data_IF_546959460321
#
_entry.id   IF_546959460321
#
_cell.length_a   1.000
_cell.length_b   1.000
_cell.length_c   1.000
_cell.angle_alpha   90.00
_cell.angle_beta   90.00
_cell.angle_gamma   90.00
#
_symmetry.space_group_name_H-M   'P 1'
#
loop_
_entity.id
_entity.type
_entity.pdbx_description
1 polymer ?
#
# COMPACT_ATOMS: atom_id res chain seq x y z
N UNK A 1 -26.92 55.04 24.60
CA UNK A 1 -26.60 53.79 23.80
C UNK A 1 -26.57 54.02 22.14
N UNK A 2 -25.91 53.64 21.22
CA UNK A 2 -25.76 54.00 20.06
C UNK A 2 -26.65 52.78 19.62
N UNK A 3 -27.48 53.03 18.60
CA UNK A 3 -28.33 52.12 17.95
C UNK A 3 -27.72 51.95 17.06
N UNK A 4 -27.35 50.59 16.92
CA UNK A 4 -26.17 49.85 16.20
C UNK A 4 -26.98 49.52 14.82
N UNK A 5 -27.06 50.16 13.91
CA UNK A 5 -27.47 50.06 12.49
C UNK A 5 -27.14 48.93 12.01
N UNK A 6 -28.04 47.29 11.81
CA UNK A 6 -28.10 46.70 11.04
C UNK A 6 -28.40 46.26 10.03
N UNK A 7 -27.25 46.12 9.09
CA UNK A 7 -27.38 46.09 7.98
C UNK A 7 -27.64 44.24 7.36
N UNK A 8 -28.31 43.97 6.71
CA UNK A 8 -28.54 42.77 6.31
C UNK A 8 -28.52 42.48 4.58
N UNK A 9 -27.70 41.85 4.20
CA UNK A 9 -28.02 41.36 2.66
C UNK A 9 -27.61 39.82 2.44
N UNK A 10 -29.40 39.66 1.50
CA UNK A 10 -29.24 38.30 1.09
C UNK A 10 -29.11 38.06 -0.13
N UNK A 11 -28.50 36.84 -0.06
CA UNK A 11 -27.83 36.59 -1.57
C UNK A 11 -28.63 35.47 -2.10
N UNK A 12 -28.69 34.63 -1.00
CA UNK A 12 -30.14 33.24 -1.73
C UNK A 12 -31.03 32.69 -0.72
N UNK A 13 -31.38 31.70 -1.30
CA UNK A 13 -32.47 31.22 0.13
C UNK A 13 -31.26 30.39 1.23
N UNK A 14 -30.18 30.39 1.55
CA UNK A 14 -29.57 29.94 2.56
C UNK A 14 -28.54 30.69 2.78
N UNK A 15 -27.79 31.70 1.89
CA UNK A 15 -26.63 32.85 2.35
C UNK A 15 -26.90 34.24 2.76
N UNK A 16 -26.99 34.73 3.73
CA UNK A 16 -26.96 36.16 4.26
C UNK A 16 -26.02 36.71 4.73
N UNK A 17 -25.58 37.76 4.33
CA UNK A 17 -24.26 38.68 5.23
C UNK A 17 -24.79 39.50 6.24
N UNK A 18 -24.85 39.84 7.47
CA UNK A 18 -24.95 40.75 8.62
C UNK A 18 -24.11 41.35 8.86
N UNK A 19 -23.92 42.90 8.70
CA UNK A 19 -22.60 43.61 9.79
C UNK A 19 -23.36 43.72 11.17
N UNK A 20 -22.28 42.87 12.10
CA UNK A 20 -22.35 42.75 13.33
C UNK A 20 -21.26 43.27 14.29
N UNK A 21 -21.21 44.16 15.17
CA UNK A 21 -20.23 44.60 15.66
C UNK A 21 -18.92 44.96 15.17
N UNK A 22 -19.39 45.88 13.69
CA UNK A 22 -18.43 46.54 12.22
C UNK A 22 -17.73 45.23 12.32
N UNK A 23 -18.35 44.37 12.20
CA UNK A 23 -17.56 42.92 11.31
C UNK A 23 -18.86 42.42 10.33
N UNK A 24 -18.26 42.22 9.29
CA UNK A 24 -19.39 41.50 8.22
C UNK A 24 -19.47 39.99 8.56
N UNK A 25 -20.57 38.99 8.91
CA UNK A 25 -20.54 37.75 9.72
C UNK A 25 -21.64 37.29 8.28
N UNK A 26 -21.06 36.04 7.71
CA UNK A 26 -21.78 34.93 7.07
C UNK A 26 -22.68 33.92 7.93
N UNK A 27 -23.94 34.10 7.28
CA UNK A 27 -24.92 33.19 7.76
C UNK A 27 -25.41 32.43 6.99
N UNK A 28 -25.34 31.22 6.91
CA UNK A 28 -26.16 29.96 6.57
C UNK A 28 -27.21 29.60 7.36
N UNK A 29 -28.56 29.38 6.56
CA UNK A 29 -30.02 29.37 6.94
C UNK A 29 -30.18 29.86 8.31
N UNK A 30 -30.11 30.84 8.61
CA UNK A 30 -29.84 32.12 9.32
C UNK A 30 -29.00 31.53 10.86
N UNK A 31 -27.92 30.52 10.63
CA UNK A 31 -26.89 30.38 11.65
C UNK A 31 -25.59 31.01 11.21
N UNK A 32 -24.66 31.10 12.31
CA UNK A 32 -23.27 32.02 11.84
C UNK A 32 -22.70 30.91 11.55
N UNK A 33 -22.06 31.57 10.69
CA UNK A 33 -21.14 30.34 9.89
C UNK A 33 -19.76 30.55 10.25
N UNK A 34 -19.46 32.01 9.95
CA UNK A 34 -18.04 32.59 9.83
C UNK A 34 -17.73 34.17 9.41
N UNK A 35 -16.62 35.08 10.04
CA UNK A 35 -16.28 35.81 9.81
C UNK A 35 -15.88 35.95 8.47
N UNK A 36 -15.69 37.20 7.66
CA UNK A 36 -14.99 37.85 6.38
C UNK A 36 -13.66 38.57 7.37
N UNK A 37 -12.91 38.05 6.59
CA UNK A 37 -11.62 38.64 7.21
C UNK A 37 -10.93 39.51 6.76
N UNK A 38 -10.94 39.57 5.65
CA UNK A 38 -10.73 41.04 4.68
C UNK A 38 -11.12 41.43 3.36
N UNK A 39 -11.34 42.20 2.49
CA UNK A 39 -12.11 42.33 1.34
C UNK A 39 -10.97 42.52 0.46
N UNK A 40 -11.03 41.34 -0.78
CA UNK A 40 -9.93 41.01 -1.59
C UNK A 40 -10.60 42.00 -2.83
N UNK A 41 -10.23 43.64 -2.98
CA UNK A 41 -11.02 44.34 -3.91
C UNK A 41 -10.52 44.15 -5.35
N UNK A 42 -12.06 44.04 -6.20
CA UNK A 42 -12.14 44.52 -7.45
C UNK A 42 -11.05 44.50 -9.13
N UNK A 43 -9.73 44.70 -8.58
CA UNK A 43 -8.75 44.80 -9.44
C UNK A 43 -8.42 43.65 -10.74
N UNK A 44 -9.18 42.78 -10.03
CA UNK A 44 -8.86 40.92 -10.42
C UNK A 44 -9.67 40.94 -11.81
N UNK A 45 -11.15 41.36 -12.07
CA UNK A 45 -12.24 40.57 -12.72
C UNK A 45 -11.78 40.77 -14.07
N UNK A 46 -10.72 41.82 -14.59
CA UNK A 46 -10.88 42.99 -15.88
C UNK A 46 -9.75 41.51 -16.05
N UNK A 47 -8.50 41.65 -15.62
CA UNK A 47 -7.40 41.26 -15.87
C UNK A 47 -7.31 39.45 -15.72
N UNK A 48 -8.06 39.10 -15.17
CA UNK A 48 -8.25 37.07 -14.65
C UNK A 48 -9.26 36.81 -16.22
N UNK A 49 -9.96 37.90 -16.69
CA UNK A 49 -10.26 37.55 -17.84
C UNK A 49 -9.76 36.97 -19.33
N UNK A 50 -8.65 38.01 -19.36
CA UNK A 50 -7.57 37.92 -20.08
C UNK A 50 -6.60 37.09 -20.25
N UNK A 51 -5.47 37.09 -19.52
CA UNK A 51 -4.45 36.00 -18.43
C UNK A 51 -5.36 34.44 -18.18
N UNK A 52 -4.86 33.78 -19.43
CA UNK A 52 -5.21 32.49 -19.58
C UNK A 52 -4.58 31.55 -18.70
N UNK A 53 -3.75 31.88 -17.98
CA UNK A 53 -2.67 31.25 -16.90
C UNK A 53 -2.68 31.41 -15.42
N UNK A 54 -3.57 32.19 -14.86
CA UNK A 54 -3.96 32.21 -13.54
C UNK A 54 -5.09 30.94 -13.36
N UNK A 55 -4.90 29.79 -12.94
CA UNK A 55 -5.86 29.10 -12.24
C UNK A 55 -6.62 29.14 -11.25
N UNK A 56 -6.05 30.13 -10.67
CA UNK A 56 -6.47 30.85 -8.92
C UNK A 56 -6.24 32.32 -8.12
N UNK A 57 -7.45 32.48 -7.80
CA UNK A 57 -7.23 33.62 -7.06
C UNK A 57 -5.78 33.72 -5.99
N UNK A 58 -5.36 32.64 -5.46
CA UNK A 58 -4.74 31.78 -4.55
C UNK A 58 -3.70 32.16 -5.16
N UNK A 59 -3.04 31.63 -6.50
CA UNK A 59 -2.01 32.05 -7.02
C UNK A 59 -1.66 33.72 -6.91
N UNK A 60 -2.74 34.30 -7.48
CA UNK A 60 -2.36 35.69 -7.96
C UNK A 60 -2.23 36.41 -6.17
N UNK A 61 -2.92 35.51 -5.12
CA UNK A 61 -2.47 36.32 -3.83
C UNK A 61 -1.17 36.12 -3.34
N UNK A 62 -0.97 34.63 -3.63
CA UNK A 62 0.87 34.51 -3.01
C UNK A 62 1.75 35.80 -3.90
N UNK A 63 1.84 35.60 -5.14
CA UNK A 63 2.44 36.80 -6.13
C UNK A 63 2.28 37.77 -5.40
N UNK A 64 0.71 38.69 -5.25
CA UNK A 64 0.60 40.27 -4.47
C UNK A 64 1.07 40.01 -3.58
N UNK A 65 0.87 39.16 -2.15
CA UNK A 65 1.85 39.13 -0.83
C UNK A 65 2.86 39.42 -1.11
N UNK A 66 3.90 38.57 -1.83
CA UNK A 66 5.11 38.73 -2.04
C UNK A 66 5.53 40.01 -2.33
N UNK A 67 4.33 41.14 -3.05
CA UNK A 67 4.57 42.45 -3.63
C UNK A 67 4.35 43.04 -2.62
N UNK A 68 3.66 42.37 -1.59
CA UNK A 68 3.19 43.36 -0.19
C UNK A 68 4.42 43.51 1.29
N UNK A 69 4.75 42.06 0.78
CA UNK A 69 6.11 41.89 1.91
C UNK A 69 7.45 42.87 1.64
N UNK A 70 7.30 44.01 0.55
CA UNK A 70 8.41 44.98 0.78
C UNK A 70 7.98 45.84 1.18
N UNK A 71 7.44 46.01 1.95
CA UNK A 71 6.25 47.60 2.87
C UNK A 71 6.60 47.38 4.39
N UNK A 72 7.66 46.98 4.68
CA UNK A 72 7.40 46.77 5.83
C UNK A 72 8.63 48.30 6.27
N UNK A 73 7.81 49.31 6.25
CA UNK A 73 7.70 50.38 6.92
C UNK A 73 6.87 51.43 7.12
N UNK A 74 6.23 51.09 8.09
CA UNK A 74 4.69 51.96 8.43
C UNK A 74 4.20 52.78 7.44
N UNK A 75 3.11 52.45 6.40
CA UNK A 75 2.54 53.24 5.99
C UNK A 75 0.79 52.37 5.42
N UNK A 76 -0.16 53.55 6.22
CA UNK A 76 -1.64 53.33 5.83
C UNK A 76 -2.40 51.76 5.84
N UNK A 77 -2.80 51.80 6.94
CA UNK A 77 -3.87 51.05 7.42
C UNK A 77 -5.33 51.89 6.70
N UNK A 78 -5.69 51.89 6.00
CA UNK A 78 -6.97 52.97 5.37
C UNK A 78 -8.03 51.68 6.17
N UNK A 79 -8.11 52.23 6.99
CA UNK A 79 -9.86 51.90 7.89
C UNK A 79 -10.60 52.30 6.42
N UNK A 80 -11.07 51.28 5.99
CA UNK A 80 -12.63 50.94 5.30
C UNK A 80 -13.49 51.28 6.39
N UNK A 81 -14.06 51.90 6.14
CA UNK A 81 -15.42 52.18 6.82
C UNK A 81 -16.18 50.42 7.28
N UNK A 82 -16.61 50.08 8.09
CA UNK A 82 -17.35 48.90 8.20
C UNK A 82 -18.62 48.53 7.35
N UNK A 83 -19.27 49.52 7.01
CA UNK A 83 -20.52 49.80 5.92
C UNK A 83 -20.13 49.33 4.76
N UNK A 84 -18.68 50.30 4.72
CA UNK A 84 -18.23 49.96 2.85
C UNK A 84 -17.65 48.82 2.65
N UNK A 85 -17.16 48.33 3.79
CA UNK A 85 -16.25 46.59 3.88
C UNK A 85 -17.38 45.85 3.52
N UNK A 86 -18.47 46.11 4.32
CA UNK A 86 -19.31 45.20 4.12
C UNK A 86 -19.87 45.22 3.06
N UNK A 87 -20.65 46.50 2.49
CA UNK A 87 -20.86 46.28 0.70
C UNK A 87 -19.82 45.69 -0.29
N UNK A 88 -18.61 45.95 -0.07
CA UNK A 88 -17.68 45.18 -0.82
C UNK A 88 -17.85 43.57 -0.67
N UNK A 89 -17.48 43.36 0.42
CA UNK A 89 -17.79 41.88 0.90
C UNK A 89 -19.31 41.24 0.34
N UNK A 90 -20.28 42.05 0.25
CA UNK A 90 -21.78 41.40 -0.54
C UNK A 90 -21.61 41.29 -2.04
N UNK A 91 -21.09 42.18 -2.51
CA UNK A 91 -20.73 42.05 -3.87
C UNK A 91 -19.96 41.18 -4.46
N UNK A 92 -18.40 41.16 -3.58
CA UNK A 92 -17.99 40.02 -4.26
C UNK A 92 -18.40 38.36 -4.05
N UNK A 93 -19.99 38.38 -3.03
CA UNK A 93 -19.77 36.97 -2.88
C UNK A 93 -21.40 36.86 -3.52
N UNK A 94 -22.10 38.01 -3.88
CA UNK A 94 -22.93 38.04 -5.16
C UNK A 94 -22.36 37.77 -6.05
N UNK A 95 -21.58 38.00 -7.09
CA UNK A 95 -20.83 37.74 -8.29
C UNK A 95 -20.25 36.41 -7.99
N UNK A 96 -19.71 36.19 -7.21
CA UNK A 96 -19.29 34.73 -7.12
C UNK A 96 -20.79 33.72 -6.79
N UNK A 97 -22.23 33.90 -6.41
CA UNK A 97 -23.35 33.07 -6.31
C UNK A 97 -23.41 33.64 -7.87
N UNK A 98 -23.78 34.41 -8.30
CA UNK A 98 -24.17 34.98 -9.62
C UNK A 98 -23.18 33.93 -10.80
N UNK A 99 -22.15 33.74 -11.04
CA UNK A 99 -21.01 32.91 -11.57
C UNK A 99 -21.11 31.68 -11.22
N UNK A 100 -22.24 30.72 -10.88
CA UNK A 100 -22.74 29.88 -10.39
C UNK A 100 -21.33 29.07 -9.63
N UNK A 101 -21.12 29.85 -8.16
CA UNK A 101 -20.02 29.53 -7.51
C UNK A 101 -18.60 29.18 -8.09
N UNK A 102 -17.92 30.34 -8.93
CA UNK A 102 -16.30 29.98 -9.86
C UNK A 102 -16.00 30.10 -8.56
N UNK A 103 -15.07 29.52 -8.09
CA UNK A 103 -14.53 29.56 -6.95
C UNK A 103 -12.72 30.65 -6.94
N UNK A 104 -12.89 30.47 -8.39
CA UNK A 104 -11.70 32.19 -8.90
C UNK A 104 -12.29 33.51 -8.69
N UNK A 105 -13.21 33.10 -8.34
CA UNK A 105 -14.05 34.95 -7.70
C UNK A 105 -13.86 34.93 -6.38
N UNK A 106 -13.49 34.05 -5.54
CA UNK A 106 -13.34 34.16 -4.19
C UNK A 106 -11.76 33.52 -3.72
N UNK A 107 -10.83 33.65 -2.91
CA UNK A 107 -9.71 33.10 -2.09
C UNK A 107 -10.51 31.63 -1.27
N UNK A 108 -9.65 30.48 -2.19
CA UNK A 108 -10.16 29.04 -1.23
C UNK A 108 -10.41 28.91 0.01
N UNK A 109 -9.93 29.73 0.59
CA UNK A 109 -9.91 29.87 2.36
C UNK A 109 -11.69 30.05 2.55
N UNK A 110 -12.13 31.17 2.00
CA UNK A 110 -13.15 31.65 1.53
C UNK A 110 -14.22 30.58 0.80
N UNK A 111 -13.82 30.43 -0.24
CA UNK A 111 -14.87 30.05 -1.71
C UNK A 111 -15.06 28.42 -1.40
N UNK A 112 -14.02 27.73 -0.73
CA UNK A 112 -14.02 26.04 -0.48
C UNK A 112 -15.22 25.56 0.75
N UNK A 113 -14.87 26.46 2.15
CA UNK A 113 -15.77 25.79 3.20
C UNK A 113 -17.06 26.25 2.84
N UNK A 114 -17.24 27.59 1.89
CA UNK A 114 -18.40 27.88 1.88
C UNK A 114 -19.31 27.31 0.99
N UNK A 115 -18.78 26.61 -0.33
CA UNK A 115 -19.65 25.83 -1.31
C UNK A 115 -19.37 24.28 -0.58
N UNK A 116 -18.83 23.72 0.35
CA UNK A 116 -18.62 22.43 1.11
C UNK A 116 -20.06 22.87 2.08
N UNK A 117 -20.19 23.55 2.61
CA UNK A 117 -21.16 24.39 3.39
C UNK A 117 -22.70 24.38 3.34
N UNK A 118 -22.57 25.01 1.57
CA UNK A 118 -24.08 25.26 1.01
C UNK A 118 -24.45 24.14 0.16
N UNK A 119 -23.57 22.66 0.23
CA UNK A 119 -23.20 21.95 -0.74
C UNK A 119 -24.23 20.43 0.91
N UNK A 120 -23.47 20.81 2.13
CA UNK A 120 -24.03 20.22 2.92
C UNK A 120 -25.44 20.35 3.39
N UNK A 121 -25.95 21.59 3.41
CA UNK A 121 -27.55 22.17 3.71
C UNK A 121 -28.24 21.57 2.36
N UNK A 122 -27.65 20.99 1.45
CA UNK A 122 -28.75 20.72 0.36
C UNK A 122 -28.93 21.60 -0.67
N UNK A 123 -27.90 22.64 -1.21
CA UNK A 123 -27.88 23.42 -2.36
C UNK A 123 -27.54 22.61 -3.68
N UNK A 124 -28.32 22.69 -4.03
CA UNK A 124 -27.64 21.33 -5.66
C UNK A 124 -27.16 22.11 -6.43
N UNK A 125 -26.95 23.44 -6.79
CA UNK A 125 -25.75 23.76 -7.42
C UNK A 125 -24.79 24.06 -7.08
N UNK A 126 -25.07 23.89 -5.52
CA UNK A 126 -23.27 23.89 -4.24
C UNK A 126 -22.75 23.26 -4.64
N UNK A 127 -23.85 22.02 -4.33
CA UNK A 127 -23.59 20.21 -4.55
C UNK A 127 -22.19 20.07 -6.08
N UNK A 128 -23.36 20.54 -6.61
CA UNK A 128 -22.74 20.23 -8.07
C UNK A 128 -21.13 20.78 -8.29
N UNK A 129 -21.24 21.90 -7.74
CA UNK A 129 -19.76 22.94 -8.55
C UNK A 129 -18.49 22.16 -7.20
N UNK A 130 -19.57 22.00 -6.36
CA UNK A 130 -18.36 21.39 -4.87
C UNK A 130 -17.64 20.26 -5.32
N UNK A 131 -18.37 19.47 -6.41
CA UNK A 131 -18.09 17.87 -7.08
C UNK A 131 -17.03 18.29 -7.39
N UNK A 132 -17.45 19.12 -8.67
CA UNK A 132 -16.41 19.45 -9.84
C UNK A 132 -14.77 20.23 -9.61
N UNK A 133 -15.11 21.32 -8.20
CA UNK A 133 -14.05 21.27 -7.67
C UNK A 133 -13.16 20.72 -7.19
N UNK A 134 -13.64 19.37 -6.24
CA UNK A 134 -12.99 18.28 -6.01
C UNK A 134 -12.06 17.54 -6.67
N UNK A 135 -13.05 17.25 -8.12
CA UNK A 135 -12.40 16.51 -9.29
C UNK A 135 -11.28 17.68 -10.08
N UNK A 136 -11.39 18.88 -10.29
CA UNK A 136 -10.47 19.51 -10.87
C UNK A 136 -9.69 20.00 -9.45
N UNK A 137 -9.01 19.45 -8.92
CA UNK A 137 -8.01 19.72 -7.96
C UNK A 137 -7.23 18.41 -7.73
N UNK A 138 -7.90 17.40 -8.30
CA UNK A 138 -7.34 15.86 -7.37
C UNK A 138 -6.66 15.83 -8.77
N UNK A 139 -7.48 16.13 -10.26
CA UNK A 139 -6.75 16.27 -11.48
C UNK A 139 -5.93 16.88 -11.88
N UNK A 140 -5.31 17.75 -10.76
CA UNK A 140 -3.84 18.72 -10.86
C UNK A 140 -2.91 17.80 -10.42
N UNK A 141 -2.98 16.75 -9.96
CA UNK A 141 -2.13 15.96 -9.44
C UNK A 141 -1.10 16.65 -8.29
N UNK A 142 -1.24 17.64 -8.03
CA UNK A 142 -0.41 18.25 -6.86
C UNK A 142 -0.32 17.72 -5.65
N UNK A 143 0.84 16.86 -5.29
CA UNK A 143 0.07 16.28 -4.46
C UNK A 143 -0.21 16.53 -3.04
N UNK A 144 0.17 17.91 -2.34
CA UNK A 144 -0.02 18.71 -1.25
C UNK A 144 -1.74 18.87 -1.33
N UNK A 145 -1.65 18.93 -2.55
CA UNK A 145 -3.50 19.61 -2.62
C UNK A 145 -4.68 18.10 -2.23
N UNK A 146 -4.07 16.95 -3.24
CA UNK A 146 -4.60 15.92 -2.70
C UNK A 146 -4.48 15.11 -1.64
N UNK A 147 -3.67 15.51 -0.88
CA UNK A 147 -3.50 14.71 0.18
C UNK A 147 -4.43 15.51 1.13
N UNK A 148 -4.39 16.78 1.14
CA UNK A 148 -5.33 17.66 2.13
C UNK A 148 -6.70 17.16 1.65
N UNK A 149 -7.64 16.84 0.13
CA UNK A 149 -8.47 16.48 0.35
C UNK A 149 -8.79 14.90 0.59
N UNK A 150 -7.98 14.60 0.40
CA UNK A 150 -8.19 12.71 0.96
C UNK A 150 -8.42 13.41 2.86
N UNK A 151 -7.59 13.27 3.16
CA UNK A 151 -7.42 13.43 4.56
C UNK A 151 -8.65 14.26 5.63
N UNK A 152 -9.24 15.04 5.12
CA UNK A 152 -10.35 16.03 5.31
C UNK A 152 -11.73 15.23 4.61
N UNK A 153 -11.46 13.73 4.18
CA UNK A 153 -12.78 13.40 3.68
C UNK A 153 -13.13 14.03 2.64
N UNK A 154 -13.08 14.95 1.80
CA UNK A 154 -13.81 15.12 0.64
C UNK A 154 -13.83 14.11 -0.69
N UNK A 155 -13.59 13.10 -0.63
CA UNK A 155 -13.59 12.35 -1.43
C UNK A 155 -15.07 11.04 -1.22
N UNK A 156 -15.80 11.53 0.03
CA UNK A 156 -16.87 11.05 0.30
C UNK A 156 -18.03 11.43 -0.84
N UNK A 157 -17.69 12.60 -1.20
CA UNK A 157 -19.24 13.24 -2.00
C UNK A 157 -18.82 12.99 -3.36
N UNK A 158 -17.95 12.28 -3.82
CA UNK A 158 -17.76 11.92 -5.32
C UNK A 158 -18.14 10.01 -4.98
N UNK A 159 -19.05 9.87 -6.18
CA UNK A 159 -19.19 8.63 -6.76
C UNK A 159 -18.10 7.70 -7.29
N UNK A 160 -18.32 6.25 -7.04
CA UNK A 160 -17.00 5.76 -7.31
C UNK A 160 -16.39 5.72 -9.06
N UNK A 161 -17.64 5.50 -9.28
CA UNK A 161 -17.34 5.89 -10.91
C UNK A 161 -16.50 7.71 -11.28
N UNK A 162 -17.18 9.03 -10.52
CA UNK A 162 -16.26 10.30 -10.34
C UNK A 162 -14.60 9.73 -10.13
N UNK A 163 -14.55 8.73 -8.61
CA UNK A 163 -13.06 8.79 -8.37
C UNK A 163 -12.23 8.08 -9.52
N UNK A 164 -13.04 7.02 -10.09
CA UNK A 164 -12.24 6.27 -11.56
C UNK A 164 -11.67 6.72 -12.84
N UNK A 165 -12.68 7.93 -12.86
CA UNK A 165 -12.54 8.71 -13.96
C UNK A 165 -12.20 9.91 -13.83
N UNK A 166 -11.37 10.04 -12.73
CA UNK A 166 -10.18 11.32 -12.51
C UNK A 166 -8.92 10.42 -12.10
N UNK A 167 -8.98 9.35 -11.60
CA UNK A 167 -7.91 8.62 -11.43
C UNK A 167 -7.22 8.20 -12.93
N UNK A 168 -8.20 7.99 -14.17
CA UNK A 168 -7.39 7.96 -15.19
C UNK A 168 -7.36 9.38 -16.32
N UNK A 169 -7.26 9.88 -15.68
CA UNK A 169 -7.38 11.64 -16.05
C UNK A 169 -6.19 12.49 -15.26
N UNK A 170 -5.63 11.61 -14.50
CA UNK A 170 -4.40 11.80 -13.96
C UNK A 170 -3.06 11.64 -14.85
N UNK A 171 -1.84 12.67 -14.73
CA UNK A 171 -0.59 12.53 -15.25
C UNK A 171 0.04 11.48 -14.48
N UNK A 172 0.66 10.55 -15.86
CA UNK A 172 1.36 9.52 -15.21
C UNK A 172 2.55 9.92 -14.87
N UNK A 173 2.98 9.44 -13.60
CA UNK A 173 4.24 9.70 -12.98
C UNK A 173 5.44 9.07 -13.28
N UNK A 174 6.71 9.44 -13.17
CA UNK A 174 7.72 8.36 -13.20
C UNK A 174 7.84 7.55 -11.66
N UNK A 175 8.19 6.10 -12.17
CA UNK A 175 8.15 5.25 -10.70
C UNK A 175 9.22 6.19 -8.97
N UNK A 176 8.07 5.76 -8.17
CA UNK A 176 8.57 6.26 -7.34
C UNK A 176 9.39 8.01 -6.96
N UNK A 177 8.70 9.15 -7.39
CA UNK A 177 8.66 10.14 -7.33
C UNK A 177 8.32 10.98 -5.77
N UNK A 178 7.53 10.56 -5.63
CA UNK A 178 6.83 10.96 -4.39
C UNK A 178 5.88 9.73 -3.47
N UNK A 179 6.16 8.81 -3.26
CA UNK A 179 6.19 7.69 -2.13
C UNK A 179 6.40 7.40 -0.76
N UNK A 180 7.85 8.13 -1.14
CA UNK A 180 8.79 8.22 0.36
C UNK A 180 8.11 9.79 0.69
N UNK A 181 7.66 10.73 0.11
CA UNK A 181 7.35 11.85 0.51
C UNK A 181 5.75 12.21 0.89
N UNK A 182 5.34 11.20 -0.01
CA UNK A 182 4.07 11.23 0.90
C UNK A 182 3.26 11.06 2.07
N UNK A 183 4.26 10.08 2.75
CA UNK A 183 4.17 9.54 4.29
C UNK A 183 4.60 10.63 5.12
N UNK A 184 5.51 12.00 4.63
CA UNK A 184 5.38 12.66 5.59
C UNK A 184 4.76 14.01 5.25
N UNK A 185 3.75 13.59 4.93
CA UNK A 185 2.18 14.44 4.91
C UNK A 185 1.03 14.14 5.61
N UNK A 186 1.12 13.04 5.95
CA UNK A 186 0.52 12.79 7.31
C UNK A 186 0.58 13.44 8.35
N UNK A 187 -0.27 13.60 9.37
CA UNK A 187 -0.26 14.17 10.25
C UNK A 187 0.00 12.93 11.28
N UNK A 188 0.56 13.28 12.15
CA UNK A 188 1.59 12.48 13.93
C UNK A 188 0.41 11.52 13.94
N UNK A 189 -0.93 11.78 13.89
CA UNK A 189 -2.25 10.95 14.53
C UNK A 189 -2.96 11.18 13.04
N UNK A 190 -2.60 10.32 11.87
CA UNK A 190 -3.10 10.07 10.58
C UNK A 190 -4.56 9.96 11.10
N UNK A 191 -5.70 10.65 9.95
CA UNK A 191 -6.69 10.37 10.07
C UNK A 191 -7.92 8.63 9.66
N UNK A 192 -8.87 8.81 10.21
CA UNK A 192 -9.60 7.83 9.59
C UNK A 192 -10.13 7.92 8.37
N UNK A 193 -9.60 7.09 7.29
CA UNK A 193 -9.91 7.17 5.88
C UNK A 193 -11.10 6.31 5.91
N UNK A 194 -12.02 7.13 4.64
CA UNK A 194 -13.19 5.85 4.39
C UNK A 194 -12.68 5.37 3.08
N UNK A 195 -13.22 4.32 2.23
CA UNK A 195 -13.57 3.71 1.51
C UNK A 195 -12.66 4.26 0.34
N UNK A 196 -13.56 5.17 -0.04
CA UNK A 196 -13.14 6.16 -1.35
C UNK A 196 -11.65 6.88 -1.06
N UNK A 197 -11.21 7.09 0.05
CA UNK A 197 -10.22 7.86 0.09
C UNK A 197 -8.97 6.45 0.43
N UNK A 198 -9.54 5.54 1.00
CA UNK A 198 -8.13 4.17 0.80
C UNK A 198 -8.07 3.83 -0.60
N UNK A 199 -9.15 3.86 -1.35
CA UNK A 199 -9.38 3.44 -3.00
C UNK A 199 -8.40 4.46 -3.80
N UNK A 200 -8.53 5.49 -3.74
CA UNK A 200 -8.08 7.01 -4.69
C UNK A 200 -6.31 6.57 -4.12
N UNK A 201 -6.13 6.33 -2.61
CA UNK A 201 -4.65 6.38 -2.09
C UNK A 201 -3.97 5.09 -3.09
N UNK A 202 -4.39 4.47 -2.94
CA UNK A 202 -3.85 2.74 -3.19
C UNK A 202 -3.76 3.21 -5.10
N UNK A 203 -4.65 3.56 -5.63
CA UNK A 203 -4.75 3.69 -7.21
C UNK A 203 -3.65 4.48 -7.93
N UNK A 204 -3.82 6.01 -7.17
CA UNK A 204 -3.10 7.04 -7.46
C UNK A 204 -1.69 7.07 -7.87
N UNK A 205 -1.59 7.30 -8.91
CA UNK A 205 -0.44 6.41 -10.06
C UNK A 205 1.18 6.99 -9.38
N UNK A 206 1.00 8.81 -8.62
CA UNK A 206 1.97 9.35 -7.86
C UNK A 206 2.20 8.54 -6.38
N UNK A 207 1.07 8.17 -5.63
CA UNK A 207 0.94 7.75 -4.91
C UNK A 207 1.09 6.19 -4.14
N UNK A 208 0.51 5.43 -4.90
CA UNK A 208 0.81 4.16 -4.87
C UNK A 208 1.05 3.50 -3.25
N UNK A 209 -0.14 4.04 -2.41
CA UNK A 209 -0.06 3.89 -1.24
C UNK A 209 0.71 2.29 -0.73
N UNK A 210 0.25 1.30 -0.91
CA UNK A 210 0.94 -0.19 -1.06
C UNK A 210 1.82 -0.16 -1.72
N UNK A 211 2.29 0.43 -2.56
CA UNK A 211 3.97 0.25 -3.39
C UNK A 211 5.02 1.20 -2.47
N UNK A 212 4.35 2.34 -1.54
CA UNK A 212 4.81 2.92 -0.35
C UNK A 212 5.40 2.48 0.53
N UNK A 213 4.13 1.96 0.92
CA UNK A 213 4.26 0.97 2.38
C UNK A 213 5.19 -0.19 2.26
N UNK A 214 5.25 -0.87 1.48
CA UNK A 214 6.17 -1.96 0.60
C UNK A 214 7.68 -1.74 0.83
N UNK A 215 7.75 -0.26 0.72
CA UNK A 215 9.15 0.35 0.21
C UNK A 215 9.89 0.80 1.39
N UNK A 216 9.24 1.67 2.35
CA UNK A 216 9.77 2.03 3.52
C UNK A 216 10.07 1.78 4.08
N UNK A 217 9.69 0.02 4.60
CA UNK A 217 9.64 -1.29 5.67
C UNK A 217 9.93 -0.72 6.95
N UNK A 218 10.17 0.37 7.65
CA UNK A 218 10.39 0.81 8.73
C UNK A 218 9.59 2.11 9.21
N UNK A 219 8.54 1.77 9.20
CA UNK A 219 7.45 3.49 9.47
C UNK A 219 7.45 3.87 11.04
N UNK A 220 7.93 2.56 11.95
CA UNK A 220 7.99 3.07 13.28
C UNK A 220 6.59 3.14 14.26
N UNK A 221 6.22 2.81 15.48
CA UNK A 221 5.25 3.67 16.56
C UNK A 221 3.68 3.26 15.73
N UNK A 222 3.72 4.71 16.11
CA UNK A 222 2.01 4.57 15.62
C UNK A 222 1.50 4.89 14.14
N UNK A 223 2.34 5.09 12.74
CA UNK A 223 1.76 4.79 11.70
C UNK A 223 1.95 3.34 11.38
N UNK A 224 2.68 2.47 11.71
CA UNK A 224 2.22 1.21 11.75
C UNK A 224 0.86 0.53 11.91
N UNK A 225 0.71 0.93 13.28
CA UNK A 225 -0.91 0.61 13.80
C UNK A 225 -1.76 1.45 12.82
N UNK A 226 -1.75 2.81 12.71
CA UNK A 226 -3.04 3.55 11.96
C UNK A 226 -2.75 2.51 10.60
N UNK A 227 -1.40 2.08 10.21
CA UNK A 227 -1.54 1.37 8.59
C UNK A 227 -2.34 0.52 9.00
N UNK A 228 -2.04 -0.83 9.67
CA UNK A 228 -2.78 -1.94 10.42
C UNK A 228 -3.95 -2.05 10.19
N UNK A 229 -4.47 -0.97 10.62
CA UNK A 229 -6.25 -0.40 11.22
C UNK A 229 -7.01 0.30 9.22
N UNK A 230 -6.28 1.06 8.69
CA UNK A 230 -6.19 0.94 7.36
C UNK A 230 -6.37 0.40 6.20
N UNK A 231 -5.65 -0.65 6.53
CA UNK A 231 -5.61 -2.04 5.55
C UNK A 231 -6.87 -3.05 6.10
N UNK A 232 -6.82 -3.60 7.58
CA UNK A 232 -7.96 -3.96 8.28
C UNK A 232 -9.32 -3.39 7.65
N UNK A 233 -9.37 -1.98 7.47
CA UNK A 233 -10.88 -1.55 7.45
C UNK A 233 -10.91 -1.68 5.55
N UNK A 234 -10.05 -1.17 4.73
CA UNK A 234 -10.06 -2.01 3.50
C UNK A 234 -10.89 -3.32 3.49
N UNK A 235 -9.74 -4.17 4.10
CA UNK A 235 -10.51 -5.58 4.11
C UNK A 235 -11.71 -5.81 4.55
N UNK A 236 -12.08 -4.87 5.24
CA UNK A 236 -13.44 -5.36 5.68
C UNK A 236 -14.66 -4.88 5.27
N UNK A 237 -14.04 -3.41 3.89
CA UNK A 237 -15.08 -2.70 3.08
C UNK A 237 -15.13 -2.98 1.84
N UNK A 238 -13.78 -3.84 1.43
CA UNK A 238 -13.69 -3.94 0.12
C UNK A 238 -12.62 -5.57 -0.25
N UNK A 239 -13.08 -6.25 0.85
CA UNK A 239 -12.21 -7.48 0.69
C UNK A 239 -11.58 -8.06 -0.58
N UNK A 240 -12.30 -8.45 -1.83
CA UNK A 240 -11.85 -8.78 -3.06
C UNK A 240 -10.87 -7.63 -3.92
N UNK A 241 -10.94 -6.12 -3.68
CA UNK A 241 -10.26 -4.78 -4.29
C UNK A 241 -8.66 -5.60 -3.78
N UNK A 242 -8.82 -5.44 -2.39
CA UNK A 242 -7.67 -5.35 -1.78
C UNK A 242 -7.04 -6.43 -2.39
N UNK A 243 -7.39 -7.73 -1.76
CA UNK A 243 -6.95 -8.74 -2.64
C UNK A 243 -6.28 -9.05 -3.98
N UNK A 244 -7.18 -8.64 -4.82
CA UNK A 244 -6.65 -8.14 -6.00
C UNK A 244 -5.24 -7.52 -6.16
N UNK A 245 -5.69 -5.99 -5.41
CA UNK A 245 -4.60 -5.39 -5.63
C UNK A 245 -2.74 -5.62 -5.30
N UNK A 246 -3.11 -6.37 -3.80
CA UNK A 246 -2.24 -7.42 -2.78
C UNK A 246 -1.86 -8.51 -3.66
N UNK A 247 -2.44 -9.31 -4.25
CA UNK A 247 -1.71 -10.48 -5.43
C UNK A 247 -1.03 -9.88 -6.99
N UNK A 248 -1.46 -8.73 -7.51
CA UNK A 248 -1.15 -7.80 -8.47
C UNK A 248 0.03 -7.73 -8.07
N UNK A 249 0.02 -7.08 -6.50
CA UNK A 249 1.53 -6.43 -6.58
C UNK A 249 2.65 -6.95 -6.13
N UNK A 250 2.56 -8.28 -5.13
CA UNK A 250 3.15 -9.28 -4.68
C UNK A 250 3.60 -10.21 -6.13
N UNK A 251 3.16 -10.61 -7.15
CA UNK A 251 3.83 -10.61 -8.48
C UNK A 251 5.20 -9.46 -9.33
N UNK A 252 4.71 -8.59 -8.78
CA UNK A 252 6.24 -7.27 -9.22
C UNK A 252 6.86 -7.38 -8.01
N UNK A 253 6.48 -7.39 -6.82
CA UNK A 253 7.72 -6.76 -5.40
C UNK A 253 8.46 -7.27 -5.50
N UNK A 254 9.55 -7.15 -4.83
CA UNK A 254 10.98 -7.45 -4.42
C UNK A 254 11.03 -7.82 -3.24
N UNK A 255 11.81 -8.72 -2.57
CA UNK A 255 11.72 -9.58 -1.73
C UNK A 255 11.77 -8.41 -0.33
N UNK A 256 12.61 -7.26 -0.16
CA UNK A 256 12.40 -6.48 0.95
C UNK A 256 11.51 -5.98 0.80
N UNK A 257 10.60 -5.45 -0.42
CA UNK A 257 9.22 -5.02 0.14
C UNK A 257 8.23 -6.25 0.42
N UNK A 258 8.18 -7.30 0.14
CA UNK A 258 7.59 -8.90 0.76
C UNK A 258 7.68 -8.56 2.31
N UNK A 259 9.18 -8.88 2.37
CA UNK A 259 9.61 -9.04 4.17
C UNK A 259 8.69 -7.54 4.81
N UNK A 260 8.67 -6.46 4.60
CA UNK A 260 7.88 -5.44 4.73
C UNK A 260 6.39 -5.60 5.20
N UNK A 261 6.38 -6.35 3.83
CA UNK A 261 4.22 -6.50 3.82
C UNK A 261 4.21 -7.70 5.11
N UNK A 262 5.55 -8.66 5.31
CA UNK A 262 5.08 -9.48 6.21
C UNK A 262 5.28 -8.77 7.28
N UNK A 263 6.13 -7.95 7.66
CA UNK A 263 6.27 -7.11 9.50
C UNK A 263 5.11 -6.38 9.69
N UNK A 264 4.18 -6.02 8.66
CA UNK A 264 2.97 -5.35 8.74
C UNK A 264 1.99 -6.23 8.76
N UNK A 265 2.10 -7.66 8.83
CA UNK A 265 1.09 -8.50 8.94
C UNK A 265 0.08 -8.31 7.90
N UNK A 266 0.30 -8.08 6.87
CA UNK A 266 -0.15 -7.73 5.19
C UNK A 266 -0.78 -8.96 4.53
N UNK A 267 0.14 -10.11 4.83
CA UNK A 267 0.14 -11.49 4.43
C UNK A 267 -1.04 -12.54 4.90
N UNK A 268 -1.59 -12.00 6.09
CA UNK A 268 -2.93 -12.55 6.91
C UNK A 268 -3.88 -12.36 5.76
N UNK A 269 -4.00 -11.47 4.55
CA UNK A 269 -5.19 -11.40 3.97
C UNK A 269 -4.85 -12.73 2.94
N UNK A 270 -3.52 -12.73 1.93
CA UNK A 270 -3.30 -13.68 1.07
C UNK A 270 -3.78 -15.11 1.75
N UNK A 271 -4.32 -16.07 0.81
CA UNK A 271 -4.26 -17.52 1.18
C UNK A 271 -2.88 -18.25 0.79
N UNK A 272 -2.89 -19.26 1.40
CA UNK A 272 -1.36 -19.95 1.21
C UNK A 272 -1.59 -20.28 -0.02
N UNK A 273 -2.87 -21.03 -0.57
CA UNK A 273 -2.67 -21.53 -1.82
C UNK A 273 -2.35 -19.93 -3.03
N UNK A 274 -2.45 -18.61 -2.73
CA UNK A 274 -3.03 -17.87 -3.86
C UNK A 274 -0.98 -17.16 -3.95
N UNK A 275 -0.58 -17.11 -2.32
CA UNK A 275 0.65 -16.92 -1.78
C UNK A 275 1.65 -18.08 -2.72
N UNK A 276 1.28 -19.10 -3.03
CA UNK A 276 2.55 -20.21 -3.55
C UNK A 276 2.16 -20.07 -4.87
N UNK A 277 1.04 -19.49 -5.47
CA UNK A 277 0.79 -19.57 -7.19
C UNK A 277 1.75 -18.63 -7.47
N UNK A 278 1.68 -17.21 -5.98
CA UNK A 278 2.54 -16.21 -6.87
C UNK A 278 4.22 -16.31 -7.14
N UNK A 279 4.65 -17.07 -5.47
CA UNK A 279 5.92 -17.60 -5.73
C UNK A 279 6.37 -18.36 -6.65
N UNK A 280 4.90 -19.21 -7.23
CA UNK A 280 5.97 -20.49 -8.46
C UNK A 280 5.55 -19.56 -9.74
N UNK A 281 5.21 -18.34 -9.61
CA UNK A 281 5.54 -17.59 -11.01
C UNK A 281 6.94 -17.33 -11.53
N UNK A 282 7.26 -18.60 -12.18
CA UNK A 282 9.07 -18.08 -12.96
C UNK A 282 9.22 -16.38 -13.30
N UNK A 283 8.25 -16.00 -13.84
CA UNK A 283 8.55 -14.43 -13.80
C UNK A 283 8.49 -13.39 -12.74
N UNK A 284 7.93 -14.07 -12.03
CA UNK A 284 7.59 -13.18 -10.55
C UNK A 284 8.86 -12.29 -9.89
N UNK A 285 9.47 -11.08 -9.36
CA UNK A 285 10.47 -10.85 -8.87
C UNK A 285 10.78 -11.32 -7.27
N UNK A 286 9.88 -11.84 -6.89
CA UNK A 286 9.81 -12.69 -5.52
C UNK A 286 10.73 -14.08 -5.77
N UNK A 287 10.01 -14.62 -7.06
CA UNK A 287 10.62 -16.07 -7.64
C UNK A 287 12.43 -15.95 -7.79
N UNK A 288 12.53 -14.90 -8.34
CA UNK A 288 14.23 -14.25 -8.54
C UNK A 288 14.60 -14.10 -6.97
N UNK A 289 14.23 -13.69 -6.18
CA UNK A 289 14.83 -13.09 -5.37
C UNK A 289 15.36 -14.06 -4.04
N UNK A 290 14.41 -15.31 -4.12
CA UNK A 290 14.06 -15.71 -3.57
C UNK A 290 14.90 -16.90 -3.62
N UNK A 291 15.27 -17.07 -4.99
CA UNK A 291 16.33 -18.63 -5.80
C UNK A 291 17.92 -17.90 -5.25
N UNK A 292 18.02 -16.44 -5.38
CA UNK A 292 18.75 -15.88 -5.25
C UNK A 292 19.64 -16.13 -3.91
N UNK A 293 18.63 -16.07 -2.67
CA UNK A 293 18.69 -16.30 -1.31
C UNK A 293 19.64 -17.52 -0.80
N UNK A 294 21.09 -17.40 -0.69
CA UNK A 294 21.83 -18.46 0.21
C UNK A 294 22.94 -17.96 1.14
N UNK A 295 22.20 -18.56 1.98
CA UNK A 295 22.89 -18.61 3.21
C UNK A 295 22.68 -17.43 4.32
N UNK A 296 21.61 -16.33 4.55
CA UNK A 296 21.45 -15.70 4.65
C UNK A 296 20.41 -15.87 6.07
N UNK A 297 20.71 -15.57 7.43
CA UNK A 297 19.97 -16.01 8.45
C UNK A 297 18.93 -14.78 8.34
N UNK A 298 18.65 -14.14 7.98
CA UNK A 298 17.54 -12.87 8.09
C UNK A 298 16.77 -13.71 7.05
N UNK A 299 16.67 -13.83 6.31
CA UNK A 299 15.56 -14.54 5.11
C UNK A 299 15.11 -16.16 5.97
N UNK A 300 15.94 -16.71 6.92
CA UNK A 300 15.27 -17.85 7.87
C UNK A 300 14.07 -17.09 8.43
N UNK A 301 14.22 -16.20 9.07
CA UNK A 301 12.97 -15.37 10.18
C UNK A 301 11.80 -15.44 9.14
N UNK A 302 12.31 -15.03 7.86
CA UNK A 302 11.19 -14.57 6.64
C UNK A 302 10.42 -15.82 6.43
N UNK A 303 11.40 -16.93 6.32
CA UNK A 303 10.41 -18.18 5.95
C UNK A 303 9.94 -18.89 6.92
N UNK A 304 10.46 -18.58 8.10
CA UNK A 304 9.78 -19.34 9.27
C UNK A 304 8.45 -18.51 9.79
N UNK A 305 8.73 -16.66 9.66
CA UNK A 305 7.31 -16.40 9.90
C UNK A 305 6.26 -16.57 8.81
N UNK A 306 6.58 -16.92 7.08
CA UNK A 306 5.79 -17.21 6.53
C UNK A 306 5.41 -18.60 7.20
N UNK A 307 6.24 -19.89 7.62
CA UNK A 307 5.59 -21.21 7.94
C UNK A 307 4.64 -20.86 9.11
N UNK A 308 4.78 -19.63 10.00
CA UNK A 308 4.11 -19.19 11.24
C UNK A 308 2.56 -19.06 10.61
N UNK A 309 2.61 -18.01 9.93
CA UNK A 309 1.59 -17.13 9.65
C UNK A 309 0.36 -18.09 8.46
N UNK A 310 0.73 -19.04 8.02
CA UNK A 310 0.28 -19.76 6.80
C UNK A 310 0.28 -21.60 7.39
N UNK A 311 1.07 -22.08 7.86
CA UNK A 311 1.02 -23.32 8.39
C UNK A 311 0.37 -23.57 9.58
N UNK A 312 0.13 -22.56 10.24
CA UNK A 312 -1.05 -22.80 11.73
C UNK A 312 -2.13 -22.32 11.39
N UNK A 313 -2.66 -21.62 10.47
CA UNK A 313 -3.88 -21.23 10.06
C UNK A 313 -4.63 -21.90 8.86
N UNK A 314 -4.20 -22.86 8.06
CA UNK A 314 -4.56 -23.84 6.82
C UNK A 314 -4.24 -25.53 7.60
N UNK A 315 -5.05 -26.02 6.96
CA UNK A 315 -4.81 -28.03 7.11
C UNK A 315 -3.87 -28.17 6.38
N UNK A 316 -2.66 -28.78 6.59
CA UNK A 316 -2.05 -29.63 6.33
C UNK A 316 -2.64 -30.46 5.09
N UNK A 317 -1.71 -30.42 3.97
CA UNK A 317 -2.41 -30.70 2.91
C UNK A 317 -3.54 -30.70 2.58
N UNK A 318 -3.88 -29.56 2.58
CA UNK A 318 -4.96 -29.29 1.30
C UNK A 318 -4.68 -29.75 -0.28
N UNK A 319 -5.60 -30.34 -1.09
CA UNK A 319 -5.39 -30.96 -2.21
C UNK A 319 -4.80 -29.65 -3.11
N UNK A 320 -5.33 -28.83 -3.22
CA UNK A 320 -4.94 -27.94 -3.65
C UNK A 320 -3.42 -27.52 -4.05
N UNK A 321 -2.93 -27.21 -3.21
CA UNK A 321 -1.46 -27.12 -2.88
C UNK A 321 -0.76 -28.12 -3.29
N UNK A 322 -1.04 -29.51 -2.65
CA UNK A 322 -0.51 -30.84 -3.14
C UNK A 322 0.02 -30.35 -4.81
N UNK A 323 -2.06 -30.45 -5.18
CA UNK A 323 -1.08 -30.53 -6.61
C UNK A 323 -0.48 -29.42 -7.86
N UNK A 324 -0.51 -28.20 -6.89
CA UNK A 324 0.82 -27.11 -8.05
C UNK A 324 1.48 -27.51 -7.71
N UNK A 325 2.03 -28.04 -6.16
CA UNK A 325 3.50 -28.45 -5.61
C UNK A 325 3.96 -29.89 -6.73
N UNK A 326 2.91 -30.67 -6.79
CA UNK A 326 3.59 -31.79 -7.57
C UNK A 326 3.49 -30.79 -9.45
N UNK A 327 2.59 -30.18 -10.04
CA UNK A 327 2.97 -30.14 -11.45
C UNK A 327 4.14 -28.98 -11.39
N UNK A 328 4.46 -27.94 -10.73
CA UNK A 328 5.37 -27.39 -10.42
C UNK A 328 6.92 -28.88 -10.16
N UNK A 329 7.05 -29.32 -9.86
CA UNK A 329 7.33 -31.07 -9.22
C UNK A 329 7.94 -31.44 -10.95
N UNK A 330 6.84 -31.79 -11.83
CA UNK A 330 6.86 -32.37 -12.94
C UNK A 330 7.31 -31.40 -13.94
N UNK A 331 7.60 -30.20 -14.00
CA UNK A 331 8.36 -29.03 -14.73
C UNK A 331 9.62 -28.64 -14.10
N UNK A 332 9.55 -29.13 -13.19
CA UNK A 332 10.57 -27.99 -12.17
C UNK A 332 12.22 -28.57 -12.60
N UNK A 333 12.97 -27.40 -12.60
CA UNK A 333 14.62 -27.09 -12.90
C UNK A 333 15.22 -27.37 -11.44
N UNK A 334 16.18 -27.61 -11.54
CA UNK A 334 17.03 -27.76 -9.94
C UNK A 334 16.65 -26.44 -8.94
N UNK A 335 16.28 -25.16 -9.48
CA UNK A 335 16.03 -23.97 -8.78
C UNK A 335 14.82 -24.13 -8.46
N UNK A 336 13.99 -24.28 -9.36
CA UNK A 336 12.12 -24.74 -8.82
C UNK A 336 12.47 -25.60 -7.10
N UNK A 337 13.36 -26.89 -7.22
CA UNK A 337 13.39 -27.35 -6.48
C UNK A 337 14.07 -27.01 -4.85
N UNK A 338 14.81 -26.48 -5.17
CA UNK A 338 15.93 -25.49 -3.92
C UNK A 338 14.78 -24.72 -3.61
N UNK A 339 14.02 -24.46 -4.29
CA UNK A 339 12.53 -23.06 -3.84
C UNK A 339 12.18 -23.38 -2.88
N UNK A 340 11.61 -25.20 -3.75
CA UNK A 340 10.37 -25.67 -3.22
C UNK A 340 10.68 -26.14 -1.55
N UNK A 341 12.17 -26.89 -1.61
CA UNK A 341 12.95 -27.34 -0.32
C UNK A 341 13.23 -25.77 0.68
N UNK A 342 13.51 -24.97 0.30
CA UNK A 342 13.41 -23.90 1.17
C UNK A 342 12.30 -23.42 1.57
N UNK A 343 10.96 -23.28 0.59
CA UNK A 343 9.35 -22.87 1.32
C UNK A 343 9.21 -23.97 2.29
N UNK A 344 9.48 -25.49 2.76
CA UNK A 344 8.91 -26.48 3.03
C UNK A 344 7.72 -27.27 2.24
N UNK A 345 7.97 -26.53 1.27
CA UNK A 345 6.57 -27.23 -0.01
C UNK A 345 6.59 -28.60 0.38
N UNK A 346 7.57 -29.20 0.02
CA UNK A 346 7.71 -30.76 -0.65
C UNK A 346 7.44 -31.41 0.93
N UNK A 347 7.59 -30.67 2.04
CA UNK A 347 7.52 -31.40 3.49
C UNK A 347 5.97 -31.32 3.66
N UNK A 348 5.42 -29.99 3.36
CA UNK A 348 3.86 -30.02 3.46
C UNK A 348 3.17 -30.90 2.64
N UNK A 349 3.53 -31.42 1.53
CA UNK A 349 2.80 -32.60 1.04
C UNK A 349 2.38 -33.65 1.82
N UNK A 350 0.68 -34.22 1.58
CA UNK A 350 0.50 -35.41 2.05
C UNK A 350 1.29 -36.43 2.10
N UNK A 351 1.65 -37.46 2.82
CA UNK A 351 2.21 -38.55 2.79
C UNK A 351 1.45 -39.71 0.94
N UNK A 352 0.67 -39.33 0.53
CA UNK A 352 -0.29 -40.09 -0.43
C UNK A 352 0.74 -39.21 -1.85
N UNK A 353 0.52 -38.01 -1.74
CA UNK A 353 1.19 -37.25 -2.67
C UNK A 353 2.87 -37.23 -2.15
N UNK A 354 3.61 -36.97 -1.71
CA UNK A 354 4.91 -37.64 -1.47
C UNK A 354 5.41 -38.39 -2.08
N UNK A 355 4.34 -40.00 -1.79
CA UNK A 355 4.82 -40.96 -2.59
C UNK A 355 4.45 -41.01 -3.84
N UNK A 356 3.78 -40.28 -4.29
CA UNK A 356 3.36 -40.44 -5.75
C UNK A 356 4.72 -39.37 -6.59
N UNK A 357 5.06 -38.25 -6.30
CA UNK A 357 6.22 -37.51 -6.41
C UNK A 357 7.55 -38.44 -6.57
N UNK A 358 7.44 -39.57 -5.63
CA UNK A 358 8.61 -40.39 -5.66
C UNK A 358 8.91 -41.14 -6.76
N UNK A 359 8.11 -41.91 -6.82
CA UNK A 359 7.24 -43.09 -7.59
C UNK A 359 7.15 -42.30 -9.01
N UNK A 360 6.64 -41.33 -9.52
CA UNK A 360 6.64 -40.88 -10.89
C UNK A 360 7.41 -41.05 -11.75
N UNK A 361 7.77 -41.45 -12.99
CA UNK A 361 8.91 -41.61 -13.51
C UNK A 361 8.91 -39.68 -14.41
N UNK A 362 7.74 -39.06 -14.50
CA UNK A 362 7.86 -37.79 -14.81
C UNK A 362 8.70 -36.98 -13.42
N UNK A 363 8.06 -36.89 -12.13
CA UNK A 363 8.69 -35.94 -11.51
C UNK A 363 9.81 -36.15 -10.88
N UNK A 364 10.28 -37.62 -10.81
CA UNK A 364 11.77 -38.29 -10.32
C UNK A 364 12.15 -38.13 -9.26
N UNK A 365 10.92 -37.30 -7.97
CA UNK A 365 11.56 -36.38 -6.68
C UNK A 365 12.91 -36.51 -6.26
N UNK A 366 13.21 -38.16 -6.26
CA UNK A 366 14.47 -38.21 -5.53
C UNK A 366 16.25 -38.88 -6.52
N UNK A 367 15.84 -38.48 -7.69
CA UNK A 367 16.95 -37.89 -8.55
C UNK A 367 17.06 -36.71 -8.45
N UNK A 368 15.80 -35.88 -8.62
CA UNK A 368 16.46 -34.53 -8.60
C UNK A 368 17.15 -33.98 -7.49
N UNK A 369 16.41 -34.48 -6.29
CA UNK A 369 16.91 -34.48 -5.05
C UNK A 369 18.38 -34.92 -4.91
N UNK A 370 18.92 -36.07 -5.34
CA UNK A 370 20.47 -36.61 -5.72
C UNK A 370 21.19 -35.68 -6.45
N UNK A 371 20.36 -35.20 -7.41
CA UNK A 371 21.64 -34.28 -8.66
C UNK A 371 21.31 -32.82 -7.68
N UNK A 372 21.01 -32.35 -7.04
CA UNK A 372 21.04 -30.97 -6.04
C UNK A 372 22.43 -31.69 -5.06
N UNK A 373 22.19 -32.42 -4.50
CA UNK A 373 23.10 -32.53 -3.49
C UNK A 373 25.00 -33.13 -3.93
N UNK A 374 24.86 -33.67 -5.26
CA UNK A 374 26.39 -33.60 -6.19
C UNK A 374 26.97 -32.12 -6.34
N UNK A 375 26.17 -31.15 -7.14
CA UNK A 375 26.45 -29.75 -7.52
C UNK A 375 27.11 -29.09 -6.41
N UNK A 376 26.85 -29.39 -4.73
CA UNK A 376 27.17 -28.72 -3.69
C UNK A 376 28.99 -29.05 -3.51
N UNK A 377 29.22 -30.08 -3.29
CA UNK A 377 30.97 -30.75 -3.31
C UNK A 377 31.64 -30.12 -4.21
N UNK A 378 31.27 -29.86 -5.07
CA UNK A 378 32.50 -28.86 -5.53
C UNK A 378 32.84 -27.31 -5.28
N UNK A 379 32.30 -26.69 -4.65
CA UNK A 379 31.76 -25.26 -4.39
C UNK A 379 32.72 -24.65 -3.16
N UNK A 380 33.36 -25.78 -2.64
CA UNK A 380 34.14 -25.54 -0.94
C UNK A 380 33.56 -24.73 -0.12
N UNK A 381 32.37 -24.11 -0.16
CA UNK A 381 31.38 -23.14 1.23
C UNK A 381 31.10 -24.39 1.91
N UNK A 382 31.77 -24.27 3.27
CA UNK A 382 30.79 -24.88 4.54
C UNK A 382 29.43 -25.26 3.71
N UNK A 383 28.30 -26.26 3.81
CA UNK A 383 27.24 -26.84 3.70
C UNK A 383 26.52 -25.60 4.93
N UNK A 384 25.42 -25.08 4.19
CA UNK A 384 24.75 -24.17 5.18
C UNK A 384 23.52 -25.69 5.75
N UNK A 385 23.50 -25.62 6.79
CA UNK A 385 23.82 -27.14 7.62
C UNK A 385 21.93 -27.13 7.93
N UNK A 386 21.94 -25.98 7.93
CA UNK A 386 20.02 -26.42 7.77
C UNK A 386 19.20 -27.10 6.67
N UNK A 387 19.66 -26.89 5.10
CA UNK A 387 19.48 -27.10 4.16
C UNK A 387 19.60 -28.46 3.75
N UNK A 388 20.99 -28.71 4.42
CA UNK A 388 20.98 -30.17 4.59
C UNK A 388 20.13 -31.44 5.50
N UNK A 389 20.02 -30.83 6.59
CA UNK A 389 18.70 -31.21 7.36
C UNK A 389 17.52 -31.41 7.34
N UNK A 390 17.09 -30.35 6.43
CA UNK A 390 15.61 -30.44 5.70
C UNK A 390 16.04 -31.29 4.40
N UNK A 391 16.65 -31.84 3.94
CA UNK A 391 16.64 -32.40 2.48
C UNK A 391 16.87 -34.25 3.18
N UNK A 392 17.74 -33.98 4.40
CA UNK A 392 17.28 -35.48 4.99
C UNK A 392 16.32 -35.41 5.69
N UNK A 393 15.42 -35.09 6.09
CA UNK A 393 13.89 -35.22 6.58
C UNK A 393 13.17 -35.02 5.75
N UNK A 394 12.87 -34.53 4.48
CA UNK A 394 12.51 -35.06 3.40
C UNK A 394 12.68 -36.54 3.10
N UNK A 395 13.55 -36.94 2.46
CA UNK A 395 14.71 -38.21 2.53
C UNK A 395 13.79 -39.01 3.40
N UNK A 396 14.02 -38.88 4.46
CA UNK A 396 13.23 -39.64 5.71
C UNK A 396 11.52 -39.95 5.83
N UNK A 397 11.25 -38.46 5.26
CA UNK A 397 9.62 -38.60 5.43
C UNK A 397 9.16 -39.61 4.14
N UNK A 398 10.05 -39.54 3.13
CA UNK A 398 10.11 -40.50 2.13
C UNK A 398 10.22 -41.87 2.14
N UNK A 399 11.36 -42.48 3.04
CA UNK A 399 11.77 -43.44 3.40
C UNK A 399 10.87 -43.93 4.00
N UNK A 400 10.26 -43.75 5.28
CA UNK A 400 9.00 -43.45 6.37
C UNK A 400 7.31 -43.89 5.26
N UNK A 401 7.43 -43.87 4.44
CA UNK A 401 6.36 -43.44 3.10
C UNK A 401 6.28 -44.91 2.53
N UNK A 402 7.48 -45.12 1.94
CA UNK A 402 7.96 -46.11 0.75
C UNK A 402 8.26 -47.55 1.02
N UNK A 403 7.69 -48.74 0.65
CA UNK A 403 8.48 -49.81 0.91
C UNK A 403 9.89 -49.88 0.69
N UNK A 404 10.83 -50.04 1.88
CA UNK A 404 11.91 -49.83 2.12
C UNK A 404 12.99 -50.34 1.23
N UNK A 405 12.94 -51.47 0.23
CA UNK A 405 13.25 -52.40 -1.09
C UNK A 405 13.13 -51.51 -2.17
N UNK A 406 12.11 -50.79 -2.27
CA UNK A 406 12.12 -49.91 -3.46
C UNK A 406 13.01 -48.80 -2.84
N UNK A 407 12.84 -48.13 -2.53
CA UNK A 407 13.69 -46.87 -2.35
C UNK A 407 15.67 -47.13 -2.22
N UNK A 408 15.82 -48.62 -1.62
CA UNK A 408 16.95 -49.01 -2.04
C UNK A 408 17.60 -49.40 -2.70
N UNK A 409 16.40 -50.33 -3.86
CA UNK A 409 16.66 -50.74 -5.53
C UNK A 409 16.74 -49.22 -5.91
N UNK A 410 16.28 -47.85 -6.00
CA UNK A 410 16.38 -47.00 -6.53
C UNK A 410 17.52 -46.06 -6.26
N UNK A 411 17.97 -46.05 -4.80
CA UNK A 411 19.63 -45.62 -4.72
C UNK A 411 20.84 -46.50 -5.09
N UNK A 412 20.62 -47.82 -4.86
CA UNK A 412 21.49 -48.74 -5.59
C UNK A 412 21.79 -48.85 -7.07
N UNK A 413 20.55 -48.30 -8.00
CA UNK A 413 20.80 -48.05 -9.30
C UNK A 413 21.45 -46.97 -9.56
N UNK A 414 21.65 -46.05 -8.83
CA UNK A 414 22.61 -44.74 -9.00
C UNK A 414 23.30 -44.06 -8.44
N UNK A 415 23.92 -44.68 -7.48
CA UNK A 415 24.86 -43.68 -6.34
C UNK A 415 25.58 -44.62 -5.43
N UNK A 416 26.64 -45.76 -6.12
CA UNK A 416 27.93 -46.09 -4.90
C UNK A 416 28.20 -45.00 -4.51
N UNK A 417 28.22 -44.06 -5.51
CA UNK A 417 29.17 -42.50 -5.31
C UNK A 417 28.37 -41.64 -3.28
N UNK A 418 27.40 -40.87 -3.90
CA UNK A 418 26.49 -40.81 -3.40
C UNK A 418 26.25 -41.18 -1.74
N UNK A 419 25.73 -42.32 -1.66
CA UNK A 419 25.97 -43.28 -0.02
C UNK A 419 27.20 -42.95 0.48
N UNK A 420 28.28 -43.08 -0.34
CA UNK A 420 30.08 -42.88 0.21
C UNK A 420 29.69 -41.56 0.52
N UNK A 421 29.13 -40.73 -0.22
CA UNK A 421 28.89 -39.41 0.11
C UNK A 421 28.10 -38.89 1.42
N UNK A 422 27.36 -39.67 1.43
CA UNK A 422 26.09 -39.14 2.80
C UNK A 422 26.86 -39.96 3.77
N UNK A 423 27.14 -41.11 3.69
CA UNK A 423 27.72 -41.57 4.86
C UNK A 423 28.93 -40.83 5.42
N UNK A 424 29.65 -39.65 4.63
CA UNK A 424 31.14 -39.06 5.01
C UNK A 424 30.41 -37.74 5.16
N UNK A 425 28.93 -37.30 4.83
CA UNK A 425 28.57 -35.48 5.71
C UNK A 425 27.74 -36.31 7.37
N UNK A 426 27.59 -37.71 7.10
CA UNK A 426 26.84 -38.60 8.47
C UNK A 426 27.77 -38.25 9.77
N UNK A 427 29.64 -38.96 8.76
CA UNK A 427 30.82 -38.88 9.56
C UNK A 427 31.14 -37.17 10.20
N UNK A 428 31.07 -36.38 8.97
CA UNK A 428 31.78 -35.06 9.38
C UNK A 428 30.03 -34.02 10.74
N UNK A 429 28.78 -34.64 10.74
CA UNK A 429 28.22 -33.85 11.85
C UNK A 429 27.94 -34.65 12.77
N UNK A 430 28.80 -35.94 12.92
CA UNK A 430 28.83 -36.65 14.08
C UNK A 430 29.93 -35.72 14.80
N UNK A 431 31.03 -35.64 14.18
CA UNK A 431 32.24 -34.68 14.37
C UNK A 431 32.35 -32.97 14.51
N UNK A 432 31.09 -32.73 14.33
CA UNK A 432 31.19 -30.92 14.32
C UNK A 432 30.77 -30.31 15.92
N UNK A 433 30.94 -29.26 15.91
CA UNK A 433 30.55 -28.49 17.28
C UNK A 433 29.03 -28.33 17.76
N UNK A 434 28.15 -29.29 17.01
CA UNK A 434 26.67 -28.51 17.19
C UNK A 434 26.31 -29.07 18.13
N UNK A 435 25.31 -28.72 18.95
CA UNK A 435 24.80 -28.71 20.12
C UNK A 435 24.31 -30.45 20.15
N UNK A 436 24.32 -30.74 21.16
CA UNK A 436 24.04 -32.82 21.38
C UNK A 436 22.89 -33.14 21.35
N UNK A 437 21.70 -31.69 21.60
CA UNK A 437 20.56 -32.30 21.06
C UNK A 437 20.05 -31.97 19.69
N UNK A 438 20.59 -31.20 19.18
CA UNK A 438 20.63 -31.23 17.73
C UNK A 438 20.93 -32.27 16.83
N UNK A 439 22.51 -32.68 17.28
CA UNK A 439 23.00 -33.82 16.73
C UNK A 439 22.05 -35.12 16.95
N UNK A 440 21.21 -35.04 17.53
CA UNK A 440 21.11 -36.28 18.51
C UNK A 440 19.57 -36.31 17.66
N UNK A 441 18.58 -35.27 17.28
CA UNK A 441 17.75 -35.46 16.35
C UNK A 441 17.92 -35.59 14.92
N UNK A 442 19.51 -34.62 14.53
CA UNK A 442 19.32 -35.24 13.70
C UNK A 442 19.86 -36.57 12.99
N UNK A 443 20.70 -37.26 14.08
CA UNK A 443 21.45 -38.71 13.98
C UNK A 443 20.03 -39.80 14.20
N UNK A 444 18.59 -39.47 14.87
CA UNK A 444 17.75 -40.31 15.29
C UNK A 444 16.57 -40.18 14.05
N UNK A 445 16.61 -39.24 13.19
CA UNK A 445 15.87 -38.91 11.91
C UNK A 445 16.57 -39.65 10.68
N UNK A 446 18.21 -39.75 11.08
CA UNK A 446 18.72 -40.44 9.70
C UNK A 446 18.96 -42.24 9.61
N UNK A 447 18.82 -42.45 11.58
CA UNK A 447 19.28 -44.19 11.27
C UNK A 447 17.65 -44.86 10.97
N UNK A 448 16.93 -44.16 11.61
CA UNK A 448 15.67 -45.02 11.07
C UNK A 448 15.05 -44.90 9.91
#
# INVERSE_FOLDING_TARGET
MMEIKKLEFKINKFLTLKLEYERTIIYILGVKYRQCKSLLLETTTEKLKTDKNIDSIDEAAEILDKSIGYWQGDHFIYKIPPETEFWGHCSNIQVWYEQDYDTRLLHSNLAFPLLKKLSDIGDTLAKKKFKEEIALRLESGFIPTTMFLVLNGYLRYLSCEEIKTILESLPTFPPNSHTGKVFQLFPDEPPYLFENELYFLMEHPAIRLLEGIAETGDVGGDFEDWMRSCLSTLLEKCPTYLKERLLMFLRKCRIREFTNLLTLGIMEYVSYEQFVSILLFKNSGLYKDFIQIDGDNYYEWILIGFRESFYIKEDRGSKTIDKRVIDVLESASTNDIKLLIKLYLIEGLSLKNLRFCVMSQKIRLVDKLLLFHGEREVGGDAPNTWFFIRLINIIYLIATTIDKNLLISSFRRKSKKALVSFRQSLNNIEKSELYPAAKIDILRQLVV
#
